data_IF_716217654288
#
_entry.id   IF_716217654288
#
_cell.length_a   1.000
_cell.length_b   1.000
_cell.length_c   1.000
_cell.angle_alpha   90.00
_cell.angle_beta   90.00
_cell.angle_gamma   90.00
#
_symmetry.space_group_name_H-M   'P 1'
#
loop_
_entity.id
_entity.type
_entity.pdbx_description
1 polymer ?
#
# COMPACT_ATOMS: atom_id res chain seq x y z
N UNK A 1 47.55 17.51 -16.52
CA UNK A 1 47.81 18.35 -15.33
C UNK A 1 49.42 18.30 -15.30
N UNK A 2 49.64 19.36 -15.72
CA UNK A 2 51.53 19.69 -15.23
C UNK A 2 52.01 20.62 -14.22
N UNK A 3 52.68 20.00 -13.50
CA UNK A 3 53.15 20.82 -12.40
C UNK A 3 54.14 21.92 -12.42
N UNK A 4 53.87 22.78 -12.50
CA UNK A 4 54.94 24.15 -12.61
C UNK A 4 55.62 24.22 -11.48
N UNK A 5 55.24 24.57 -10.51
CA UNK A 5 56.20 24.81 -9.07
C UNK A 5 55.52 24.18 -7.62
N UNK A 6 56.55 24.01 -6.83
CA UNK A 6 56.55 23.00 -5.59
C UNK A 6 57.12 24.35 -4.31
N UNK A 7 56.42 24.81 -3.52
CA UNK A 7 56.62 25.41 -2.25
C UNK A 7 56.60 24.65 -1.26
N UNK A 8 57.33 24.49 0.07
CA UNK A 8 56.92 23.55 1.62
C UNK A 8 57.97 24.01 2.73
N UNK A 9 57.32 23.92 3.63
CA UNK A 9 58.21 24.23 4.80
C UNK A 9 57.43 23.12 5.76
N UNK A 10 59.18 23.16 6.37
CA UNK A 10 59.01 22.62 7.41
C UNK A 10 58.24 21.31 7.23
N UNK A 11 58.68 20.34 6.24
CA UNK A 11 57.77 18.63 6.24
C UNK A 11 59.07 17.67 6.61
N UNK A 12 58.37 16.88 7.21
CA UNK A 12 59.61 15.85 7.62
C UNK A 12 61.19 15.94 8.21
N UNK A 13 62.46 15.90 7.43
CA UNK A 13 63.76 16.27 7.22
C UNK A 13 63.83 17.40 6.62
N UNK A 14 63.13 17.80 6.18
CA UNK A 14 63.41 18.64 4.95
C UNK A 14 62.51 20.67 6.18
N UNK A 15 63.76 20.69 6.55
CA UNK A 15 63.33 22.16 8.11
C UNK A 15 63.57 23.38 6.50
N UNK A 16 62.96 24.34 7.53
CA UNK A 16 62.95 25.90 6.28
C UNK A 16 62.11 25.51 5.39
N UNK A 17 62.11 26.78 4.46
CA UNK A 17 61.51 27.12 3.55
C UNK A 17 61.90 26.33 2.12
N UNK A 18 61.34 25.78 1.22
CA UNK A 18 62.21 24.53 0.12
C UNK A 18 61.22 25.57 -1.09
N UNK A 19 61.97 25.89 -2.12
CA UNK A 19 61.06 25.69 -3.39
C UNK A 19 62.02 25.36 -4.66
N UNK A 20 61.10 24.93 -5.38
CA UNK A 20 61.18 24.03 -6.55
C UNK A 20 60.82 24.58 -7.63
N UNK A 21 61.19 25.19 -8.63
CA UNK A 21 60.87 26.04 -10.21
C UNK A 21 60.81 24.51 -11.27
N UNK A 22 59.58 23.93 -11.64
CA UNK A 22 59.62 23.10 -12.82
C UNK A 22 59.82 23.74 -14.01
N UNK A 23 59.37 24.83 -13.66
CA UNK A 23 59.60 25.81 -15.47
C UNK A 23 61.11 25.94 -15.82
N UNK A 24 61.92 26.08 -15.07
CA UNK A 24 63.27 26.30 -15.23
C UNK A 24 64.24 25.52 -16.06
N UNK A 25 64.86 26.25 -17.38
CA UNK A 25 65.26 25.59 -18.31
C UNK A 25 65.68 24.20 -18.08
N UNK A 26 66.68 24.08 -16.91
CA UNK A 26 67.29 22.93 -16.66
C UNK A 26 66.44 21.70 -16.39
N UNK A 27 64.89 21.85 -16.31
CA UNK A 27 64.00 20.64 -16.30
C UNK A 27 63.14 20.80 -17.31
N UNK A 28 63.34 21.70 -18.39
CA UNK A 28 62.43 21.88 -19.52
C UNK A 28 63.31 20.82 -20.85
N UNK A 29 64.27 21.02 -21.05
CA UNK A 29 65.22 20.72 -22.01
C UNK A 29 65.12 18.78 -22.28
N UNK A 30 65.10 18.17 -21.36
CA UNK A 30 65.23 16.83 -21.37
C UNK A 30 63.90 16.06 -20.93
N UNK A 31 63.13 16.82 -20.13
CA UNK A 31 61.86 16.16 -19.70
C UNK A 31 61.59 15.17 -18.80
N UNK A 32 62.67 14.61 -18.63
CA UNK A 32 63.21 13.54 -17.52
C UNK A 32 64.11 14.16 -15.88
N UNK A 33 64.07 14.23 -15.12
CA UNK A 33 64.99 14.34 -14.08
C UNK A 33 64.74 13.62 -12.70
N UNK A 34 65.73 13.25 -12.19
CA UNK A 34 66.32 12.26 -10.65
C UNK A 34 66.58 13.28 -9.70
N UNK A 35 65.50 12.72 -8.98
CA UNK A 35 65.86 13.32 -7.28
C UNK A 35 66.82 12.04 -6.61
N UNK A 36 67.94 12.21 -6.25
CA UNK A 36 69.06 11.77 -5.78
C UNK A 36 69.25 12.15 -4.36
N UNK A 37 70.07 10.80 -3.75
CA UNK A 37 70.60 11.63 -2.44
C UNK A 37 70.27 9.84 -1.41
N UNK A 38 71.13 9.99 -0.21
CA UNK A 38 71.04 8.60 0.84
C UNK A 38 69.71 8.91 1.21
N UNK A 39 69.61 7.13 1.42
CA UNK A 39 67.95 6.88 2.26
C UNK A 39 67.83 8.00 3.36
N UNK A 40 66.60 8.42 3.61
CA UNK A 40 66.43 9.98 4.94
C UNK A 40 66.45 10.81 4.12
N UNK A 41 67.03 11.59 2.97
CA UNK A 41 67.09 12.60 2.80
C UNK A 41 66.34 13.42 2.48
N UNK A 42 64.84 12.74 2.57
CA UNK A 42 63.39 13.74 2.47
C UNK A 42 63.15 13.67 0.79
N UNK A 43 63.60 12.80 -0.28
CA UNK A 43 63.37 12.45 -1.28
C UNK A 43 61.65 12.66 -1.62
N UNK A 44 61.34 11.14 -0.70
CA UNK A 44 59.65 11.29 -0.84
C UNK A 44 59.19 12.39 0.08
N UNK A 45 59.95 13.19 1.09
CA UNK A 45 59.02 14.41 1.47
C UNK A 45 58.57 15.67 0.13
N UNK A 46 59.56 15.57 -0.55
CA UNK A 46 59.08 16.14 -1.90
C UNK A 46 58.26 15.77 -2.20
N UNK A 47 57.74 14.42 -2.86
CA UNK A 47 56.59 13.92 -3.50
C UNK A 47 55.35 14.26 -2.49
N UNK A 48 55.38 13.91 -1.23
CA UNK A 48 54.53 14.20 0.00
C UNK A 48 53.78 15.33 0.08
N UNK A 49 54.68 16.36 -0.38
CA UNK A 49 54.50 18.15 0.09
C UNK A 49 53.83 18.12 -1.39
N UNK A 50 53.71 17.23 -2.64
CA UNK A 50 52.74 17.75 -4.02
C UNK A 50 51.26 16.86 -3.34
N UNK A 51 51.33 15.93 -2.88
CA UNK A 51 50.05 15.30 -2.59
C UNK A 51 49.46 16.12 -1.04
N UNK A 52 50.46 16.38 -0.28
CA UNK A 52 49.80 17.49 0.39
C UNK A 52 49.01 18.90 0.46
N UNK A 53 49.77 19.34 -0.92
CA UNK A 53 49.47 20.77 -1.05
C UNK A 53 48.15 20.14 -1.85
N UNK A 54 47.64 19.40 -2.55
CA UNK A 54 46.66 18.97 -3.14
C UNK A 54 45.41 18.43 -2.76
N UNK A 55 45.52 17.33 -2.26
CA UNK A 55 44.71 17.05 -1.25
C UNK A 55 44.87 16.74 0.19
N UNK A 56 45.56 17.42 1.06
CA UNK A 56 45.91 17.77 2.42
C UNK A 56 45.84 15.77 3.00
N UNK A 57 46.44 15.27 2.54
CA UNK A 57 46.69 13.79 2.93
C UNK A 57 48.13 13.47 2.19
N UNK A 58 48.97 12.37 2.45
CA UNK A 58 50.34 11.36 2.05
C UNK A 58 50.20 10.18 1.82
N UNK A 59 50.61 9.58 1.08
CA UNK A 59 50.25 7.90 0.93
C UNK A 59 50.87 7.30 1.72
N UNK A 60 51.98 8.13 2.91
CA UNK A 60 52.45 7.21 4.13
C UNK A 60 51.76 7.30 5.20
N UNK A 61 51.15 8.83 5.20
CA UNK A 61 50.50 8.83 6.43
C UNK A 61 48.76 9.04 6.37
N UNK A 62 48.02 8.30 6.76
CA UNK A 62 46.31 8.41 6.71
C UNK A 62 45.63 9.57 6.93
N UNK A 63 46.39 9.73 8.63
CA UNK A 63 45.76 10.55 9.14
C UNK A 63 46.56 12.28 9.47
N UNK A 64 46.38 13.40 9.05
CA UNK A 64 46.61 14.40 9.09
C UNK A 64 45.51 15.51 9.23
N UNK A 65 45.25 16.15 10.35
CA UNK A 65 44.37 16.73 11.18
C UNK A 65 44.72 17.44 12.38
N UNK A 66 43.95 17.63 13.00
CA UNK A 66 43.68 18.64 14.58
C UNK A 66 44.51 17.90 15.77
N UNK A 67 44.67 16.36 15.05
CA UNK A 67 44.85 15.23 16.69
C UNK A 67 46.03 14.64 16.05
N UNK A 68 46.44 14.52 14.51
CA UNK A 68 48.00 14.39 14.89
C UNK A 68 48.34 14.90 12.96
N UNK A 69 49.61 15.30 13.48
CA UNK A 69 50.53 15.78 12.24
C UNK A 69 52.20 15.34 12.30
N UNK A 70 52.12 13.87 12.29
CA UNK A 70 53.37 13.46 11.89
C UNK A 70 54.31 13.67 10.69
N UNK A 71 53.75 14.56 9.63
CA UNK A 71 54.22 15.04 8.98
C UNK A 71 55.55 16.22 9.21
N UNK A 72 55.06 17.63 10.18
CA UNK A 72 55.25 18.66 10.57
C UNK A 72 56.82 17.94 11.22
N UNK A 73 57.86 18.90 10.94
CA UNK A 73 59.67 18.39 11.38
C UNK A 73 59.31 18.97 13.00
N UNK A 74 59.91 18.20 13.55
CA UNK A 74 60.32 18.09 15.25
C UNK A 74 60.42 19.57 15.62
N UNK A 75 59.80 19.88 17.32
CA UNK A 75 60.34 21.01 16.88
C UNK A 75 59.98 22.68 16.37
N UNK A 76 59.17 22.33 15.28
CA UNK A 76 58.53 23.43 14.27
C UNK A 76 57.34 23.66 14.89
N UNK A 77 56.86 24.95 14.73
CA UNK A 77 55.38 25.40 14.80
C UNK A 77 54.49 25.48 14.00
N UNK A 78 54.68 25.17 12.34
CA UNK A 78 54.07 25.45 11.21
C UNK A 78 54.92 24.85 10.57
N UNK A 79 53.83 23.77 9.34
CA UNK A 79 54.00 23.58 8.19
C UNK A 79 53.03 23.79 7.33
N UNK A 80 53.96 24.20 6.03
CA UNK A 80 53.02 24.56 5.04
C UNK A 80 53.47 23.69 3.69
N UNK A 81 52.61 23.47 2.28
CA UNK A 81 52.94 23.10 1.01
C UNK A 81 52.07 23.97 0.15
N UNK A 82 52.83 24.52 -0.79
CA UNK A 82 51.96 24.96 -2.04
C UNK A 82 52.02 24.29 -3.20
N UNK A 83 51.67 24.05 -3.96
CA UNK A 83 51.58 23.69 -5.57
C UNK A 83 51.25 24.62 -6.67
N UNK A 84 51.46 24.80 -7.68
CA UNK A 84 51.08 25.48 -9.14
C UNK A 84 51.03 24.72 -10.30
N UNK A 85 49.88 24.18 -10.27
CA UNK A 85 50.10 23.35 -11.49
C UNK A 85 48.58 24.21 -12.95
N UNK A 86 49.29 23.55 -13.90
CA UNK A 86 48.18 24.00 -15.09
C UNK A 86 47.35 22.37 -15.90
N UNK A 87 46.26 22.82 -15.96
CA UNK A 87 45.27 22.14 -16.36
C UNK A 87 44.61 22.48 -17.90
N UNK A 88 43.95 21.84 -18.28
CA UNK A 88 43.10 22.52 -19.94
C UNK A 88 42.19 23.72 -19.35
N UNK A 89 41.66 23.87 -18.15
CA UNK A 89 41.06 25.20 -17.40
C UNK A 89 42.11 26.25 -17.30
N UNK A 90 42.95 26.03 -16.79
CA UNK A 90 44.10 27.47 -16.62
C UNK A 90 45.33 27.26 -15.89
N UNK A 91 45.79 27.75 -15.14
CA UNK A 91 46.64 27.35 -13.83
C UNK A 91 46.11 28.22 -12.53
N UNK A 92 46.39 26.58 -11.67
CA UNK A 92 45.97 26.88 -10.37
C UNK A 92 47.31 26.92 -9.12
N UNK A 93 46.77 27.20 -8.27
CA UNK A 93 47.76 27.21 -6.79
C UNK A 93 46.78 26.42 -5.78
N UNK A 94 47.14 25.13 -5.37
CA UNK A 94 46.95 25.05 -3.94
C UNK A 94 47.51 25.12 -2.90
N UNK A 95 47.43 25.50 -1.89
CA UNK A 95 47.68 25.81 -0.48
C UNK A 95 47.30 25.10 0.61
N UNK A 96 47.99 24.03 1.35
CA UNK A 96 48.16 23.38 2.45
C UNK A 96 48.79 24.31 3.68
N UNK A 97 48.11 24.09 4.49
CA UNK A 97 49.33 24.93 5.82
C UNK A 97 48.64 24.17 7.06
N UNK A 98 49.34 23.94 8.46
CA UNK A 98 48.97 23.24 9.00
C UNK A 98 49.84 23.92 10.20
N UNK A 99 49.33 24.95 11.73
CA UNK A 99 49.77 25.65 12.67
C UNK A 99 49.48 24.88 14.08
N UNK A 100 50.36 24.98 14.60
CA UNK A 100 50.27 25.12 16.48
C UNK A 100 49.70 26.61 17.12
N UNK A 101 49.28 25.95 18.19
CA UNK A 101 48.86 27.47 18.92
C UNK A 101 49.94 28.27 19.42
N UNK A 102 49.35 29.06 19.25
CA UNK A 102 50.40 30.66 19.48
C UNK A 102 52.21 30.53 18.81
N UNK A 103 51.89 29.51 17.52
CA UNK A 103 53.47 29.39 17.07
C UNK A 103 54.56 28.91 17.69
N UNK A 104 54.02 28.01 19.04
CA UNK A 104 54.89 27.32 19.52
C UNK A 104 55.13 25.89 19.24
N UNK A 105 56.20 25.28 19.46
CA UNK A 105 56.60 23.56 18.79
C UNK A 105 56.00 22.49 20.18
N UNK A 106 55.72 23.48 21.14
CA UNK A 106 54.99 22.12 21.94
C UNK A 106 53.25 22.72 22.00
N UNK A 107 52.72 23.65 21.12
CA UNK A 107 51.21 23.98 20.83
C UNK A 107 50.85 23.22 20.67
N UNK A 108 49.71 23.40 21.16
CA UNK A 108 48.38 22.14 20.02
C UNK A 108 48.11 22.56 18.75
N UNK A 109 47.79 21.81 18.39
CA UNK A 109 48.04 21.53 16.44
C UNK A 109 46.39 21.81 16.81
N UNK A 110 45.92 23.22 15.40
CA UNK A 110 44.86 23.43 15.00
C UNK A 110 44.12 22.86 13.60
N UNK A 111 43.44 23.56 13.52
CA UNK A 111 42.84 23.20 12.20
C UNK A 111 43.51 23.55 11.04
N UNK A 112 43.96 22.17 10.11
CA UNK A 112 44.25 22.61 8.62
C UNK A 112 43.61 23.60 7.79
N UNK A 113 44.75 24.32 7.31
CA UNK A 113 43.88 25.24 6.08
C UNK A 113 44.38 24.43 4.30
N UNK A 114 43.35 24.74 3.65
CA UNK A 114 43.21 24.23 2.59
C UNK A 114 42.46 25.31 1.71
N UNK A 115 43.17 25.99 1.03
CA UNK A 115 42.86 27.22 -0.07
C UNK A 115 43.34 26.58 -1.47
N UNK A 116 42.51 27.08 -2.20
CA UNK A 116 42.91 26.93 -4.45
C UNK A 116 42.73 28.53 -4.62
N UNK A 117 43.75 28.88 -5.73
CA UNK A 117 43.47 30.13 -5.99
C UNK A 117 43.39 29.67 -7.59
N UNK A 118 43.00 30.97 -8.36
CA UNK A 118 43.37 31.26 -9.69
C UNK A 118 44.60 31.77 -10.17
N UNK A 119 45.19 31.91 -11.36
CA UNK A 119 46.29 32.68 -11.65
C UNK A 119 46.09 34.46 -11.52
N UNK A 120 45.53 34.68 -11.12
CA UNK A 120 45.08 36.07 -10.35
C UNK A 120 45.09 36.21 -8.67
N UNK A 121 45.21 35.34 -8.10
CA UNK A 121 45.57 34.97 -6.75
C UNK A 121 44.12 35.29 -5.83
N UNK A 122 43.09 35.16 -6.82
CA UNK A 122 41.66 34.93 -6.08
C UNK A 122 41.61 33.49 -5.58
N UNK A 123 40.77 33.51 -4.41
CA UNK A 123 40.60 32.19 -3.88
C UNK A 123 38.84 31.91 -4.68
N UNK A 124 39.27 30.68 -4.93
CA UNK A 124 38.55 29.88 -5.72
C UNK A 124 37.36 28.83 -4.34
N UNK A 125 38.30 28.27 -3.70
CA UNK A 125 37.48 27.68 -2.56
C UNK A 125 38.63 27.43 -1.02
N UNK A 126 38.24 27.79 0.39
CA UNK A 126 39.07 27.60 1.01
C UNK A 126 38.37 27.06 2.43
N UNK A 127 37.21 26.15 1.71
CA UNK A 127 36.15 25.00 2.90
C UNK A 127 36.99 23.66 2.20
N UNK A 128 37.45 23.09 3.28
CA UNK A 128 37.88 21.59 2.96
C UNK A 128 37.05 20.88 1.84
N UNK A 129 35.99 21.10 2.56
CA UNK A 129 35.00 19.38 1.56
C UNK A 129 34.75 20.37 -0.28
N UNK A 130 34.95 21.57 -0.31
CA UNK A 130 34.39 22.90 -1.61
C UNK A 130 36.38 22.52 -2.20
N UNK A 131 37.22 22.93 -1.29
CA UNK A 131 38.45 22.21 -1.72
C UNK A 131 38.87 21.04 -2.58
N UNK A 132 38.21 20.11 -1.69
CA UNK A 132 38.57 18.70 -2.27
C UNK A 132 37.77 18.40 -3.51
N UNK A 133 36.39 19.03 -4.18
CA UNK A 133 35.90 18.98 -4.94
C UNK A 133 36.27 19.91 -5.87
N UNK A 134 36.77 20.67 -5.77
CA UNK A 134 37.39 21.85 -6.88
C UNK A 134 38.61 21.23 -7.79
N UNK A 135 39.56 20.85 -6.31
CA UNK A 135 40.54 20.22 -7.10
C UNK A 135 40.00 18.75 -8.02
N UNK A 136 39.40 17.84 -7.41
CA UNK A 136 39.27 16.64 -8.46
C UNK A 136 38.39 17.21 -9.80
N UNK A 137 37.93 18.26 -9.92
CA UNK A 137 37.35 18.37 -11.09
C UNK A 137 38.21 19.24 -11.89
N UNK A 138 39.02 19.73 -11.11
CA UNK A 138 40.40 20.38 -12.30
C UNK A 138 41.41 19.28 -12.36
N UNK A 139 41.54 18.56 -11.57
CA UNK A 139 42.63 17.76 -11.78
C UNK A 139 42.12 16.59 -12.57
N UNK A 140 40.81 16.47 -12.70
CA UNK A 140 40.36 14.91 -13.12
C UNK A 140 40.68 14.18 -12.33
N UNK A 141 41.00 14.04 -10.99
CA UNK A 141 41.69 13.14 -10.34
C UNK A 141 41.28 13.43 -8.71
N UNK A 142 40.83 12.14 -8.04
CA UNK A 142 40.98 12.44 -6.31
C UNK A 142 42.41 11.61 -6.24
N UNK A 143 42.67 11.35 -4.70
CA UNK A 143 43.93 11.05 -4.34
C UNK A 143 44.45 9.80 -4.06
N UNK A 144 43.16 9.21 -4.82
CA UNK A 144 43.72 7.47 -5.19
C UNK A 144 44.04 7.22 -6.24
N UNK A 145 43.54 8.06 -7.77
CA UNK A 145 43.92 7.74 -8.70
C UNK A 145 45.33 8.44 -9.33
N UNK A 146 45.70 9.70 -8.01
CA UNK A 146 46.92 10.42 -8.29
C UNK A 146 47.98 9.77 -7.71
N UNK A 147 47.79 8.84 -7.08
CA UNK A 147 48.86 8.53 -6.00
C UNK A 147 49.16 6.77 -6.85
N UNK A 148 48.54 6.36 -7.98
CA UNK A 148 48.16 5.14 -9.05
C UNK A 148 48.51 4.98 -10.15
N UNK A 149 48.43 6.54 -10.57
CA UNK A 149 48.51 6.91 -11.99
C UNK A 149 49.65 7.99 -12.21
N UNK A 150 49.67 8.85 -11.24
CA UNK A 150 50.68 10.36 -11.81
C UNK A 150 52.17 10.21 -10.69
N UNK A 151 52.02 9.75 -9.57
CA UNK A 151 52.50 9.67 -8.23
C UNK A 151 52.66 8.06 -7.98
N UNK A 152 53.40 7.64 -8.11
CA UNK A 152 53.90 6.05 -8.17
C UNK A 152 54.51 6.24 -6.62
N UNK A 153 54.02 6.07 -5.50
CA UNK A 153 54.73 5.85 -4.65
C UNK A 153 55.59 4.74 -4.53
N UNK A 154 56.81 4.48 -3.87
CA UNK A 154 57.49 3.39 -3.47
C UNK A 154 56.91 2.37 -2.78
N UNK A 155 56.60 1.28 -3.99
CA UNK A 155 55.28 0.54 -3.26
C UNK A 155 54.26 0.14 -4.11
N UNK A 156 53.94 1.50 -4.32
CA UNK A 156 52.06 1.87 -4.79
C UNK A 156 52.29 1.02 -6.09
N UNK A 157 53.33 0.91 -6.98
CA UNK A 157 53.49 0.34 -8.51
C UNK A 157 52.85 -0.99 -8.30
N UNK A 158 53.64 -2.10 -6.94
CA UNK A 158 53.17 -3.79 -6.83
C UNK A 158 52.15 -3.60 -6.01
N UNK A 159 51.11 -2.35 -5.68
CA UNK A 159 49.73 -2.47 -5.07
C UNK A 159 48.86 -2.30 -6.08
N UNK A 160 49.51 -1.40 -7.07
CA UNK A 160 48.12 -1.69 -8.47
C UNK A 160 48.79 -2.76 -9.21
N UNK A 161 49.94 -3.48 -9.86
CA UNK A 161 49.66 -5.23 -10.37
C UNK A 161 49.21 -6.01 -9.54
N UNK A 162 49.03 -5.98 -7.87
CA UNK A 162 48.28 -7.42 -7.30
C UNK A 162 46.46 -6.45 -6.83
N UNK A 163 46.18 -5.44 -7.03
CA UNK A 163 45.15 -5.03 -6.93
C UNK A 163 43.70 -6.17 -7.83
N UNK A 164 42.52 -6.33 -6.93
CA UNK A 164 41.81 -6.69 -7.55
C UNK A 164 40.98 -6.27 -8.77
N UNK A 165 40.73 -6.99 -9.70
CA UNK A 165 40.06 -6.67 -10.94
C UNK A 165 39.46 -5.67 -10.75
N UNK A 166 38.35 -5.47 -9.98
CA UNK A 166 37.01 -4.02 -9.79
C UNK A 166 38.24 -3.19 -9.17
N UNK A 167 38.75 -2.83 -8.65
CA UNK A 167 39.74 -1.89 -8.09
C UNK A 167 40.43 -1.18 -9.55
N UNK A 168 41.23 -2.51 -10.55
CA UNK A 168 41.86 -2.12 -11.56
C UNK A 168 41.02 -1.52 -12.33
N UNK A 169 39.55 -1.88 -12.42
CA UNK A 169 38.37 -1.95 -13.41
C UNK A 169 37.84 -0.33 -13.55
N UNK A 170 37.87 -0.05 -12.29
CA UNK A 170 37.47 1.71 -11.77
C UNK A 170 38.65 2.78 -12.30
N UNK A 171 40.28 2.28 -11.94
CA UNK A 171 40.96 3.21 -11.96
C UNK A 171 41.14 3.37 -13.92
N UNK A 172 41.25 2.28 -14.37
CA UNK A 172 41.30 2.27 -16.16
C UNK A 172 40.51 2.99 -16.39
N UNK A 173 38.77 2.71 -15.74
CA UNK A 173 37.90 3.36 -16.73
C UNK A 173 37.68 4.79 -16.45
N UNK A 174 38.40 5.59 -15.20
CA UNK A 174 38.21 6.99 -15.28
C UNK A 174 39.50 7.13 -16.37
N UNK A 175 40.69 6.35 -16.12
CA UNK A 175 41.77 6.86 -17.36
C UNK A 175 41.18 7.22 -18.61
N UNK A 176 40.49 6.25 -18.94
CA UNK A 176 40.16 5.94 -20.34
C UNK A 176 38.66 6.89 -20.84
N UNK A 177 38.05 7.71 -19.88
CA UNK A 177 36.96 8.23 -19.86
C UNK A 177 35.70 7.60 -19.83
N UNK A 178 35.75 6.36 -19.65
CA UNK A 178 34.43 5.45 -20.09
C UNK A 178 33.70 5.11 -18.85
N UNK A 179 34.05 6.30 -17.69
CA UNK A 179 32.54 5.97 -16.42
C UNK A 179 31.16 6.02 -17.24
N UNK A 180 30.80 6.35 -18.48
CA UNK A 180 29.36 5.99 -19.03
C UNK A 180 29.14 4.87 -18.49
N UNK A 181 29.79 3.70 -19.16
CA UNK A 181 29.04 1.85 -18.82
C UNK A 181 28.95 2.19 -17.44
N UNK A 182 30.01 2.38 -16.39
CA UNK A 182 29.00 2.16 -15.01
C UNK A 182 27.99 2.96 -14.92
N UNK A 183 27.87 4.15 -15.19
CA UNK A 183 26.79 5.04 -15.38
C UNK A 183 25.14 4.19 -16.02
N UNK A 184 25.42 3.88 -17.26
CA UNK A 184 24.68 2.52 -17.92
C UNK A 184 24.25 1.41 -16.95
N UNK A 185 25.60 1.08 -16.47
CA UNK A 185 25.52 -0.54 -15.99
C UNK A 185 24.24 -0.04 -14.32
N UNK A 186 24.35 1.28 -13.58
CA UNK A 186 23.64 1.77 -12.71
C UNK A 186 22.31 1.74 -13.15
N UNK A 187 21.87 2.27 -14.32
CA UNK A 187 20.58 2.66 -14.62
C UNK A 187 19.84 1.16 -14.90
N UNK A 188 20.35 0.47 -15.75
CA UNK A 188 19.87 -1.20 -15.94
C UNK A 188 19.36 -2.10 -14.33
N UNK A 189 20.45 -1.43 -13.69
CA UNK A 189 20.38 -1.89 -12.48
C UNK A 189 18.84 -1.66 -11.72
N UNK A 190 19.02 -0.35 -11.53
CA UNK A 190 17.81 0.61 -11.05
C UNK A 190 16.50 -0.12 -11.99
N UNK A 191 16.17 0.20 -13.23
CA UNK A 191 15.13 -0.43 -14.18
C UNK A 191 14.91 -1.88 -13.47
N UNK A 192 15.49 -2.63 -13.51
CA UNK A 192 15.15 -3.96 -13.39
C UNK A 192 14.78 -3.98 -12.09
N UNK A 193 15.76 -3.26 -10.76
CA UNK A 193 14.85 -3.88 -9.45
C UNK A 193 13.22 -3.08 -9.68
N UNK A 194 13.00 -2.37 -10.44
CA UNK A 194 11.57 -1.88 -10.83
C UNK A 194 10.82 -2.30 -11.11
N UNK A 195 11.09 -3.17 -12.33
CA UNK A 195 10.33 -4.09 -13.16
C UNK A 195 9.81 -5.39 -12.30
N UNK A 196 10.92 -6.01 -11.98
CA UNK A 196 10.51 -6.89 -10.61
C UNK A 196 10.00 -7.01 -9.46
N UNK A 197 9.79 -5.47 -9.06
CA UNK A 197 8.48 -5.42 -8.07
C UNK A 197 7.46 -5.09 -8.56
N UNK A 198 7.47 -4.84 -9.89
CA UNK A 198 5.98 -4.78 -10.84
C UNK A 198 5.46 -6.19 -11.05
N UNK A 199 6.52 -6.72 -11.61
CA UNK A 199 6.08 -8.29 -11.31
C UNK A 199 5.79 -9.27 -10.32
N UNK A 200 6.06 -8.95 -9.26
CA UNK A 200 6.02 -9.40 -7.88
C UNK A 200 4.09 -9.11 -7.52
N UNK A 201 4.19 -7.84 -7.70
CA UNK A 201 2.74 -6.86 -7.59
C UNK A 201 1.58 -7.26 -8.07
N UNK A 202 2.18 -8.07 -9.78
CA UNK A 202 1.04 -8.11 -10.63
C UNK A 202 0.79 -10.32 -10.24
N UNK A 203 2.00 -10.74 -9.87
CA UNK A 203 1.91 -12.12 -9.59
C UNK A 203 1.32 -12.04 -8.25
N UNK A 204 1.03 -11.45 -7.52
CA UNK A 204 0.15 -11.32 -5.93
C UNK A 204 -1.20 -10.85 -6.25
N UNK A 205 -1.33 -10.16 -7.02
CA UNK A 205 -2.60 -9.99 -7.65
C UNK A 205 -3.47 -11.15 -8.61
N UNK A 206 -2.33 -11.71 -9.04
CA UNK A 206 -3.01 -12.81 -9.56
C UNK A 206 -2.66 -14.40 -8.97
N UNK A 207 -2.24 -14.59 -8.04
CA UNK A 207 -2.95 -14.89 -6.52
C UNK A 207 -4.11 -15.25 -5.65
N UNK A 208 -4.10 -14.11 -5.97
CA UNK A 208 -5.83 -13.94 -5.03
C UNK A 208 -6.65 -14.37 -5.78
N UNK A 209 -6.60 -14.68 -7.57
CA UNK A 209 -8.11 -15.17 -8.54
C UNK A 209 -7.49 -16.45 -8.50
N UNK A 210 -8.56 -17.41 -7.99
CA UNK A 210 -8.58 -18.10 -8.24
C UNK A 210 -9.14 -18.91 -9.54
N UNK A 211 -8.38 -19.28 -10.55
CA UNK A 211 -9.17 -19.48 -11.76
C UNK A 211 -9.96 -21.08 -11.58
N UNK A 212 -11.13 -20.55 -11.27
CA UNK A 212 -11.77 -22.73 -11.53
C UNK A 212 -11.32 -23.17 -13.05
N UNK A 213 -11.02 -24.43 -12.49
CA UNK A 213 -10.57 -25.09 -13.98
C UNK A 213 -12.02 -25.70 -14.45
N UNK A 214 -11.86 -26.28 -15.43
CA UNK A 214 -13.03 -26.56 -16.55
C UNK A 214 -13.93 -27.43 -16.17
N UNK A 215 -13.32 -28.55 -15.22
CA UNK A 215 -14.12 -29.60 -14.47
C UNK A 215 -14.65 -28.85 -13.25
N UNK A 216 -14.16 -28.08 -12.44
CA UNK A 216 -15.33 -27.45 -11.50
C UNK A 216 -16.09 -26.66 -12.24
N UNK A 217 -16.04 -25.90 -12.98
CA UNK A 217 -16.37 -24.60 -14.20
C UNK A 217 -18.15 -25.83 -14.17
N UNK A 218 -17.80 -27.17 -15.07
CA UNK A 218 -19.15 -27.88 -15.07
C UNK A 218 -19.72 -28.76 -14.15
N UNK A 219 -19.07 -29.27 -13.14
CA UNK A 219 -19.96 -29.53 -11.96
C UNK A 219 -20.30 -28.42 -11.34
N UNK A 220 -20.08 -27.29 -11.14
CA UNK A 220 -20.72 -26.11 -10.33
C UNK A 220 -22.28 -25.97 -11.66
N UNK A 221 -22.23 -25.63 -12.50
CA UNK A 221 -22.81 -25.73 -13.70
C UNK A 221 -23.88 -26.57 -13.37
N UNK A 222 -23.61 -27.77 -13.66
CA UNK A 222 -24.01 -29.16 -13.09
C UNK A 222 -25.17 -29.34 -11.95
N UNK A 223 -24.74 -29.00 -10.87
CA UNK A 223 -25.09 -28.39 -9.11
C UNK A 223 -26.23 -27.55 -9.72
N UNK A 224 -25.75 -26.67 -10.51
CA UNK A 224 -27.12 -25.33 -10.24
C UNK A 224 -28.02 -25.78 -11.63
N UNK A 225 -27.92 -26.50 -12.47
CA UNK A 225 -29.49 -27.10 -13.47
C UNK A 225 -30.19 -28.08 -12.26
N UNK A 226 -28.96 -29.00 -11.50
CA UNK A 226 -30.22 -29.72 -10.56
C UNK A 226 -30.98 -29.02 -9.50
N UNK A 227 -29.92 -27.62 -8.81
CA UNK A 227 -30.85 -26.80 -7.88
C UNK A 227 -31.90 -26.58 -8.36
N UNK A 228 -31.94 -26.33 -9.93
CA UNK A 228 -33.01 -25.12 -10.53
C UNK A 228 -34.75 -26.23 -10.64
N UNK A 229 -34.16 -27.58 -11.17
CA UNK A 229 -34.91 -28.45 -11.78
C UNK A 229 -35.76 -28.97 -10.32
N UNK A 230 -35.01 -29.27 -9.05
CA UNK A 230 -35.40 -29.38 -7.76
C UNK A 230 -36.22 -28.33 -7.42
N UNK A 231 -36.10 -26.84 -7.59
CA UNK A 231 -36.56 -26.11 -6.92
C UNK A 231 -38.25 -25.92 -7.44
N UNK A 232 -37.87 -26.09 -8.94
CA UNK A 232 -39.38 -26.03 -9.92
C UNK A 232 -40.20 -27.31 -9.28
N UNK A 233 -39.65 -28.11 -9.08
CA UNK A 233 -40.96 -29.92 -8.93
C UNK A 233 -41.13 -29.34 -7.37
N UNK A 234 -39.97 -29.07 -6.42
CA UNK A 234 -40.41 -28.85 -5.00
C UNK A 234 -42.02 -27.85 -5.13
N UNK A 235 -42.02 -26.60 -5.93
CA UNK A 235 -42.99 -25.44 -6.05
C UNK A 235 -43.97 -25.79 -6.56
N UNK A 236 -44.23 -27.07 -7.60
CA UNK A 236 -45.17 -27.66 -7.97
C UNK A 236 -45.68 -28.31 -6.83
N UNK A 237 -45.26 -29.33 -6.12
CA UNK A 237 -45.67 -29.82 -5.15
C UNK A 237 -46.03 -29.46 -4.25
N UNK A 238 -45.65 -28.25 -3.64
CA UNK A 238 -46.26 -27.17 -2.56
C UNK A 238 -47.63 -26.91 -3.36
N UNK A 239 -47.63 -26.40 -4.48
CA UNK A 239 -49.01 -25.49 -5.28
C UNK A 239 -50.02 -26.96 -5.02
N UNK A 240 -49.84 -28.26 -5.45
CA UNK A 240 -50.96 -29.33 -5.26
C UNK A 240 -50.82 -29.47 -3.83
N UNK A 241 -49.91 -29.19 -3.13
CA UNK A 241 -50.31 -29.59 -1.39
C UNK A 241 -51.27 -28.18 -1.20
N UNK A 242 -51.08 -27.76 -1.18
CA UNK A 242 -52.02 -26.30 -1.24
C UNK A 242 -53.53 -26.66 -1.67
N UNK A 243 -53.75 -27.06 -3.17
CA UNK A 243 -55.18 -27.53 -3.61
C UNK A 243 -55.82 -28.08 -2.63
N UNK A 244 -54.87 -29.07 -2.18
CA UNK A 244 -55.25 -30.28 -1.22
C UNK A 244 -55.80 -29.86 0.02
N UNK A 245 -55.22 -29.16 0.79
CA UNK A 245 -55.26 -28.38 1.75
C UNK A 245 -56.63 -27.55 1.46
N UNK A 246 -56.57 -26.96 0.48
CA UNK A 246 -57.92 -25.95 0.42
C UNK A 246 -59.25 -26.71 -0.15
N UNK A 247 -58.99 -28.15 -0.32
CA UNK A 247 -60.14 -28.86 -0.98
C UNK A 247 -60.48 -29.27 0.54
N UNK A 248 -59.36 -30.18 1.77
CA UNK A 248 -60.11 -30.48 2.82
C UNK A 248 -60.34 -29.89 3.41
N UNK A 249 -60.80 -28.10 3.85
CA UNK A 249 -60.79 -27.00 4.28
C UNK A 249 -62.50 -26.87 4.21
N UNK A 250 -62.49 -26.94 2.67
CA UNK A 250 -64.11 -27.08 2.00
C UNK A 250 -64.78 -27.97 2.22
N UNK A 251 -64.48 -29.35 2.59
CA UNK A 251 -64.86 -30.47 3.38
C UNK A 251 -65.45 -30.09 4.57
N UNK A 252 -64.37 -29.59 5.64
CA UNK A 252 -64.65 -29.44 6.89
C UNK A 252 -66.04 -27.97 7.26
N UNK A 253 -65.80 -27.00 6.17
CA UNK A 253 -67.01 -26.02 6.21
C UNK A 253 -68.24 -26.65 5.83
N UNK A 254 -68.51 -27.45 4.93
CA UNK A 254 -69.30 -27.74 4.11
C UNK A 254 -70.17 -28.73 5.32
N UNK A 255 -69.26 -30.01 5.85
CA UNK A 255 -69.88 -31.11 6.95
C UNK A 255 -70.35 -29.73 7.98
N UNK A 256 -69.59 -28.43 8.59
CA UNK A 256 -70.15 -27.79 9.42
C UNK A 256 -71.77 -27.20 9.39
N UNK A 257 -71.55 -26.85 7.64
CA UNK A 257 -72.81 -26.39 7.50
C UNK A 257 -73.98 -27.47 7.16
N UNK A 258 -73.82 -28.90 6.89
CA UNK A 258 -74.68 -29.79 7.40
C UNK A 258 -75.27 -30.22 8.29
N UNK A 259 -74.37 -29.81 9.54
CA UNK A 259 -74.52 -30.80 10.54
C UNK A 259 -75.81 -29.23 11.13
N UNK A 260 -75.20 -27.80 11.08
CA UNK A 260 -76.12 -27.22 11.13
C UNK A 260 -77.42 -26.93 10.83
N UNK A 261 -77.49 -27.26 9.71
CA UNK A 261 -79.12 -27.32 8.70
C UNK A 261 -79.70 -28.94 9.16
N UNK A 262 -79.26 -29.87 9.68
CA UNK A 262 -79.80 -30.79 9.99
C UNK A 262 -80.23 -30.77 11.04
N UNK A 263 -79.41 -29.77 12.17
CA UNK A 263 -80.13 -29.17 13.56
C UNK A 263 -81.31 -28.81 13.40
N UNK A 264 -81.29 -27.74 12.37
CA UNK A 264 -82.53 -26.55 12.12
C UNK A 264 -83.34 -27.76 11.38
N UNK A 265 -83.03 -28.64 10.57
CA UNK A 265 -84.07 -29.48 10.02
C UNK A 265 -84.63 -30.26 11.41
N UNK A 266 -84.56 -30.51 12.17
CA UNK A 266 -84.64 -31.82 13.44
C UNK A 266 -85.13 -30.18 14.49
N UNK A 267 -85.38 -29.16 14.68
CA UNK A 267 -85.64 -28.59 15.61
C UNK A 267 -86.91 -28.02 14.31
N UNK A 268 -87.06 -27.53 13.32
CA UNK A 268 -88.37 -27.38 12.69
C UNK A 268 -89.04 -28.53 12.63
N UNK A 269 -88.84 -29.86 12.59
CA UNK A 269 -90.07 -31.10 12.67
C UNK A 269 -90.20 -31.67 14.10
N UNK A 270 -89.58 -30.81 15.31
CA UNK A 270 -89.70 -30.55 16.50
C UNK A 270 -90.99 -29.93 16.48
N UNK A 271 -90.72 -28.25 16.19
CA UNK A 271 -91.79 -27.30 16.49
C UNK A 271 -93.23 -27.98 15.29
N UNK A 272 -93.12 -28.85 14.17
CA UNK A 272 -94.01 -28.90 13.47
C UNK A 272 -94.87 -30.30 14.30
N UNK A 273 -94.37 -31.04 15.00
CA UNK A 273 -94.84 -32.01 16.18
C UNK A 273 -95.56 -31.24 17.09
N UNK A 274 -94.87 -30.05 17.65
CA UNK A 274 -95.63 -29.75 18.82
C UNK A 274 -96.39 -28.97 18.52
N UNK A 275 -96.91 -28.62 17.41
CA UNK A 275 -97.84 -28.00 16.33
C UNK A 275 -99.31 -28.91 15.87
N UNK A 276 -98.90 -29.96 15.97
CA UNK A 276 -100.13 -31.16 16.05
C UNK A 276 -101.20 -30.77 16.72
N UNK A 277 -101.13 -30.68 17.72
CA UNK A 277 -102.33 -30.62 18.71
C UNK A 277 -103.32 -29.20 18.51
N UNK A 278 -102.45 -28.45 18.24
CA UNK A 278 -102.73 -27.50 17.72
C UNK A 278 -103.54 -27.35 16.75
N UNK A 279 -102.76 -27.42 15.91
CA UNK A 279 -103.40 -27.70 14.30
C UNK A 279 -104.72 -28.28 14.25
N UNK A 280 -104.82 -29.60 15.53
CA UNK A 280 -106.14 -30.18 15.08
C UNK A 280 -106.83 -29.28 15.74
N UNK A 281 -106.59 -28.59 16.52
CA UNK A 281 -107.64 -27.69 17.42
C UNK A 281 -108.29 -26.54 16.63
N UNK A 282 -107.27 -26.52 15.42
CA UNK A 282 -107.54 -24.98 14.87
C UNK A 282 -108.56 -25.46 13.52
N UNK A 283 -108.58 -27.03 13.28
CA UNK A 283 -109.29 -27.71 12.00
C UNK A 283 -110.57 -27.96 12.62
N UNK A 284 -110.86 -28.11 13.70
CA UNK A 284 -111.95 -28.42 14.37
C UNK A 284 -112.55 -26.75 14.61
N UNK A 285 -112.06 -26.08 15.23
CA UNK A 285 -112.60 -24.92 14.93
C UNK A 285 -113.13 -23.88 14.15
N UNK A 286 -112.51 -24.11 12.86
CA UNK A 286 -112.55 -23.80 11.49
C UNK A 286 -113.90 -24.47 11.02
N UNK A 287 -113.58 -25.85 11.05
CA UNK A 287 -115.25 -26.91 10.92
C UNK A 287 -116.18 -26.51 11.88
N UNK A 288 -116.01 -26.00 12.78
CA UNK A 288 -117.14 -25.32 13.92
C UNK A 288 -117.62 -24.04 13.69
N UNK A 289 -116.67 -23.27 13.37
CA UNK A 289 -117.05 -22.06 12.69
C UNK A 289 -118.23 -21.79 11.24
N UNK A 290 -118.01 -23.20 10.83
CA UNK A 290 -118.77 -22.80 9.57
C UNK A 290 -120.60 -22.83 9.95
N UNK A 291 -120.41 -23.57 11.03
CA UNK A 291 -121.90 -24.33 11.63
C UNK A 291 -123.00 -23.34 12.43
N UNK A 292 -122.05 -22.80 13.04
CA UNK A 292 -121.78 -21.29 13.56
C UNK A 292 -123.06 -21.00 13.69
N UNK A 293 -123.24 -20.14 12.60
CA UNK A 293 -124.26 -19.43 12.40
C UNK A 293 -126.01 -19.94 12.26
N UNK A 294 -125.79 -21.46 11.83
CA UNK A 294 -127.07 -22.57 11.60
C UNK A 294 -127.18 -22.78 13.07
N UNK A 295 -126.46 -23.20 13.97
CA UNK A 295 -126.22 -23.05 15.71
C UNK A 295 -127.44 -22.24 16.25
N UNK A 296 -126.32 -20.97 16.26
CA UNK A 296 -127.52 -19.58 16.75
C UNK A 296 -128.94 -19.79 16.34
N UNK A 297 -128.83 -19.92 15.09
CA UNK A 297 -130.78 -19.82 14.25
C UNK A 297 -131.39 -20.60 15.33
N UNK A 298 -130.81 -21.76 14.72
CA UNK A 298 -131.22 -23.24 15.81
C UNK A 298 -131.90 -23.19 17.67
N UNK A 299 -130.75 -22.45 17.80
CA UNK A 299 -131.41 -22.26 19.48
C UNK A 299 -132.04 -21.22 19.29
N UNK A 300 -132.03 -20.17 18.84
CA UNK A 300 -132.97 -19.39 18.55
C UNK A 300 -134.50 -20.07 18.61
N UNK A 301 -134.65 -20.63 17.16
CA UNK A 301 -135.96 -21.72 17.18
C UNK A 301 -136.61 -22.52 17.60
N UNK A 302 -135.17 -22.82 18.99
CA UNK A 302 -135.66 -23.79 20.23
C UNK A 302 -136.25 -23.23 21.17
N UNK A 303 -135.92 -21.92 21.47
CA UNK A 303 -136.76 -21.40 22.56
C UNK A 303 -138.21 -20.65 21.93
N UNK A 304 -138.00 -20.03 20.27
CA UNK A 304 -139.52 -19.94 20.03
C UNK A 304 -140.40 -21.17 20.05
N UNK A 305 -140.08 -22.16 19.96
CA UNK A 305 -140.75 -23.53 20.23
C UNK A 305 -141.14 -23.66 21.11
N UNK A 306 -140.85 -23.61 21.86
CA UNK A 306 -140.80 -24.08 23.70
C UNK A 306 -141.79 -22.55 23.72
N UNK A 307 -141.58 -21.74 23.53
CA UNK A 307 -142.45 -20.66 23.76
C UNK A 307 -144.26 -20.94 23.23
N UNK A 308 -144.08 -20.85 21.67
CA UNK A 308 -145.63 -21.29 21.40
C UNK A 308 -146.15 -22.82 21.59
N UNK A 309 -145.36 -23.65 21.92
CA UNK A 309 -146.01 -24.79 22.53
C UNK A 309 -146.53 -24.63 23.83
N UNK A 310 -146.09 -23.57 24.50
CA UNK A 310 -146.41 -23.17 26.08
C UNK A 310 -147.96 -22.57 25.64
N UNK A 311 -147.74 -21.43 24.91
CA UNK A 311 -149.18 -20.96 24.12
C UNK A 311 -150.20 -21.73 23.37
N UNK A 312 -150.03 -22.75 22.83
CA UNK A 312 -150.56 -23.11 22.27
C UNK A 312 -151.67 -24.91 23.07
N UNK A 313 -150.84 -25.23 24.19
CA UNK A 313 -151.70 -25.83 25.21
C UNK A 313 -152.43 -24.49 26.05
N UNK A 314 -152.26 -23.65 26.59
CA UNK A 314 -153.47 -22.42 26.82
C UNK A 314 -154.43 -22.11 25.78
N UNK A 315 -154.56 -22.27 24.80
CA UNK A 315 -155.59 -22.14 24.02
C UNK A 315 -156.92 -23.41 23.71
N UNK A 316 -156.24 -24.71 24.04
CA UNK A 316 -157.08 -25.71 23.95
C UNK A 316 -157.99 -26.00 25.07
N UNK A 317 -157.54 -25.32 26.05
CA UNK A 317 -158.60 -25.22 27.34
C UNK A 317 -159.84 -24.26 27.44
N UNK A 318 -159.47 -23.12 26.21
CA UNK A 318 -160.59 -22.65 25.97
C UNK A 318 -162.23 -22.51 24.86
N UNK A 319 -162.02 -24.57 24.82
CA UNK A 319 -163.04 -24.87 23.61
C UNK A 319 -163.32 -26.14 23.49
N UNK A 320 -163.72 -26.42 24.68
CA UNK A 320 -164.42 -27.11 25.02
C UNK A 320 -165.27 -27.79 26.78
#
# INVERSE_FOLDING_TARGET
>A
MKILSLQFKNLNSLYGEWHIDFTDDAYQQQGIFALTGPTGAGKTTILDAICLALYGRTPRLKDIGQQNNDIMSRHTAESMAEVCFETQSGIYTCHWSHKRSRNKAEGNLQATKQEIFDINGHILANKKRDFQLLVEQLTGMDFDRFTRSMLLAQGGFDSFLKADIDEKSSILEKITGTQIYSDISIKVYERKVDEEKQLEHLSAQLEGIELLNTEQLQSLKETKTQQEAQSLQLNSNIKQLREQLQWLDTITTLTQELEENNKIGLSLANEIAAFTDTKLKLTSAKKAQNIDQYFSVFQTLLKEQETDQHELDQKKDYAT
#
